data_IF_851452048678
#
_entry.id   IF_851452048678
#
_cell.length_a   1.000
_cell.length_b   1.000
_cell.length_c   1.000
_cell.angle_alpha   90.00
_cell.angle_beta   90.00
_cell.angle_gamma   90.00
#
_symmetry.space_group_name_H-M   'P 1'
#
loop_
_entity.id
_entity.type
_entity.pdbx_description
1 polymer ?
#
# COMPACT_ATOMS: atom_id res chain seq x y z
N UNK A 1 -4.54 -3.24 48.46
CA UNK A 1 -3.24 -3.29 48.20
C UNK A 1 -3.23 -3.80 46.43
N UNK A 2 -3.56 -3.49 45.43
CA UNK A 2 -3.18 -4.52 44.27
C UNK A 2 -1.92 -4.91 43.58
N UNK A 3 -2.45 -6.37 43.63
CA UNK A 3 -1.27 -7.20 43.64
C UNK A 3 -1.92 -7.29 41.27
N UNK A 4 -0.88 -6.76 40.87
CA UNK A 4 -0.10 -6.68 39.47
C UNK A 4 -0.30 -8.23 39.47
N UNK A 5 -0.84 -9.23 38.69
CA UNK A 5 -0.39 -10.33 38.33
C UNK A 5 0.30 -10.05 36.48
N UNK A 6 1.68 -10.56 36.64
CA UNK A 6 2.44 -10.44 35.55
C UNK A 6 2.19 -11.93 35.22
N UNK A 7 1.79 -11.81 33.73
CA UNK A 7 1.50 -13.26 33.37
C UNK A 7 3.35 -13.52 32.15
N UNK A 8 4.00 -14.73 33.05
CA UNK A 8 5.53 -14.76 32.43
C UNK A 8 5.32 -15.73 30.88
N UNK A 9 5.73 -14.46 30.01
CA UNK A 9 5.86 -15.26 28.44
C UNK A 9 6.96 -16.48 28.24
N UNK A 10 6.48 -17.65 28.22
CA UNK A 10 7.49 -18.88 28.06
C UNK A 10 7.12 -18.90 26.68
N UNK A 11 8.88 -18.57 26.31
CA UNK A 11 9.27 -18.86 24.94
C UNK A 11 9.50 -20.39 24.52
N UNK A 12 8.27 -20.92 24.02
CA UNK A 12 8.38 -22.41 23.00
C UNK A 12 6.83 -22.61 22.29
N UNK A 13 7.74 -22.13 20.98
CA UNK A 13 6.76 -23.05 19.74
C UNK A 13 6.28 -21.79 18.77
N UNK A 14 7.56 -20.40 18.45
CA UNK A 14 6.78 -19.75 17.55
C UNK A 14 6.88 -20.60 15.85
N UNK A 15 5.49 -21.36 15.46
CA UNK A 15 5.73 -22.35 14.11
C UNK A 15 4.00 -21.92 13.89
N UNK A 16 3.49 -21.39 14.58
CA UNK A 16 1.76 -20.75 13.91
C UNK A 16 2.20 -19.18 13.94
N UNK A 17 2.16 -18.98 12.64
CA UNK A 17 2.21 -17.68 12.33
C UNK A 17 0.83 -17.01 13.04
N UNK A 18 1.28 -15.27 13.18
CA UNK A 18 0.67 -14.72 14.52
C UNK A 18 -0.80 -14.42 14.09
N UNK A 19 -1.85 -15.81 14.46
CA UNK A 19 -3.25 -15.65 14.19
C UNK A 19 -3.85 -14.88 15.71
N UNK A 20 -3.79 -13.68 15.80
CA UNK A 20 -4.41 -13.03 16.98
C UNK A 20 -5.24 -12.51 16.25
N UNK A 21 -7.00 -12.75 17.13
CA UNK A 21 -8.07 -12.26 16.58
C UNK A 21 -8.38 -10.93 16.42
N UNK A 22 -6.92 -9.78 16.99
CA UNK A 22 -6.84 -8.74 16.86
C UNK A 22 -6.45 -8.10 15.39
N UNK A 23 -5.52 -8.88 14.97
CA UNK A 23 -4.79 -9.27 14.09
C UNK A 23 -5.66 -9.46 12.54
N UNK A 24 -6.39 -10.19 12.67
CA UNK A 24 -7.23 -10.89 11.85
C UNK A 24 -8.44 -9.42 11.76
N UNK A 25 -8.97 -9.01 13.20
CA UNK A 25 -9.90 -8.03 12.64
C UNK A 25 -9.14 -6.61 12.04
N UNK A 26 -8.16 -6.17 12.53
CA UNK A 26 -7.34 -5.30 11.95
C UNK A 26 -6.94 -4.93 10.33
N UNK A 27 -6.43 -6.17 9.71
CA UNK A 27 -6.65 -6.68 8.35
C UNK A 27 -7.75 -6.48 7.94
N UNK A 28 -9.25 -6.74 7.95
CA UNK A 28 -9.96 -6.55 7.58
C UNK A 28 -10.81 -5.41 7.57
N UNK A 29 -10.59 -4.59 8.95
CA UNK A 29 -10.74 -3.48 8.31
C UNK A 29 -9.81 -2.82 7.83
N UNK A 30 -8.96 -2.80 7.82
CA UNK A 30 -7.52 -2.56 6.50
C UNK A 30 -8.41 -2.69 5.00
N UNK A 31 -9.01 -4.12 4.82
CA UNK A 31 -9.52 -4.46 3.19
C UNK A 31 -10.58 -3.34 3.18
N UNK A 32 -11.66 -3.21 4.25
CA UNK A 32 -12.62 -2.64 3.88
C UNK A 32 -12.26 -1.24 3.77
N UNK A 33 -11.60 -0.50 4.12
CA UNK A 33 -10.92 1.14 3.96
C UNK A 33 -10.65 0.97 2.68
N UNK A 34 -9.75 -0.06 2.40
CA UNK A 34 -9.05 -0.18 0.68
C UNK A 34 -9.83 -0.39 -0.32
N UNK A 35 -11.19 -0.96 0.01
CA UNK A 35 -12.52 -1.67 -1.26
C UNK A 35 -13.02 0.22 -1.09
N UNK A 36 -13.61 0.92 -0.10
CA UNK A 36 -13.96 2.28 0.33
C UNK A 36 -13.41 2.77 -0.87
N UNK A 37 -11.90 3.16 -0.46
CA UNK A 37 -11.10 4.18 -1.20
C UNK A 37 -10.85 3.81 -2.54
N UNK A 38 -10.89 2.47 -3.45
CA UNK A 38 -10.93 2.08 -4.48
C UNK A 38 -12.04 2.33 -5.51
N UNK A 39 -13.50 2.22 -4.43
CA UNK A 39 -14.53 2.45 -5.48
C UNK A 39 -14.93 3.90 -5.01
N UNK A 40 -14.38 4.75 -4.15
CA UNK A 40 -14.23 5.92 -4.66
C UNK A 40 -13.65 6.48 -5.57
N UNK A 41 -12.58 6.17 -5.73
CA UNK A 41 -11.63 6.43 -7.32
C UNK A 41 -12.40 6.18 -8.92
N UNK A 42 -13.40 5.25 -8.75
CA UNK A 42 -14.09 5.21 -9.82
C UNK A 42 -15.29 5.93 -10.02
N UNK A 43 -15.77 7.01 -9.12
CA UNK A 43 -16.53 8.13 -9.34
C UNK A 43 -15.96 9.32 -9.78
N UNK A 44 -16.77 8.81 -11.66
CA UNK A 44 -16.39 9.75 -12.48
C UNK A 44 -16.89 11.56 -11.84
N UNK A 45 -16.27 12.48 -11.98
CA UNK A 45 -16.48 13.65 -12.38
C UNK A 45 -16.91 14.66 -13.66
N UNK A 46 -17.22 13.66 -14.45
CA UNK A 46 -17.50 13.93 -16.02
C UNK A 46 -19.27 14.21 -15.62
N UNK A 47 -19.74 15.14 -16.68
CA UNK A 47 -21.05 15.14 -16.66
C UNK A 47 -21.52 13.78 -16.98
N UNK A 48 -22.79 13.56 -16.46
CA UNK A 48 -23.25 12.15 -16.38
C UNK A 48 -24.82 12.58 -16.83
N UNK A 49 -25.32 12.16 -17.76
CA UNK A 49 -26.53 12.70 -18.80
C UNK A 49 -27.86 11.50 -18.36
N UNK A 50 -27.22 10.81 -18.96
CA UNK A 50 -28.07 9.37 -18.68
C UNK A 50 -28.85 9.19 -17.50
N UNK A 51 -30.08 8.85 -16.73
CA UNK A 51 -29.99 8.25 -16.37
C UNK A 51 -29.68 7.34 -15.03
N UNK A 52 -29.22 6.03 -16.07
CA UNK A 52 -28.36 5.08 -15.71
C UNK A 52 -27.04 5.13 -14.86
N UNK A 53 -26.44 5.75 -15.44
CA UNK A 53 -25.02 6.37 -15.51
C UNK A 53 -25.03 7.31 -13.79
N UNK A 54 -26.42 8.55 -13.88
CA UNK A 54 -26.38 9.34 -12.21
C UNK A 54 -26.70 8.81 -11.34
N UNK A 55 -27.37 7.18 -11.69
CA UNK A 55 -27.71 6.54 -10.60
C UNK A 55 -26.68 5.41 -10.30
N UNK A 56 -25.83 4.89 -11.05
CA UNK A 56 -24.52 4.21 -10.96
C UNK A 56 -23.84 5.01 -10.45
N UNK A 57 -23.14 6.17 -10.41
CA UNK A 57 -22.08 6.89 -9.55
C UNK A 57 -22.52 7.23 -8.51
N UNK A 58 -24.23 7.45 -7.83
CA UNK A 58 -25.10 7.88 -7.31
C UNK A 58 -24.32 6.32 -5.66
N UNK A 59 -24.64 5.00 -6.19
CA UNK A 59 -24.34 3.40 -5.96
C UNK A 59 -22.83 3.60 -5.49
N UNK A 60 -21.77 4.04 -6.28
CA UNK A 60 -20.59 3.46 -6.26
C UNK A 60 -20.40 4.68 -5.20
N UNK A 61 -20.74 6.31 -5.02
CA UNK A 61 -20.54 7.09 -3.53
C UNK A 61 -20.88 6.44 -2.43
N UNK A 62 -22.02 5.97 -2.42
CA UNK A 62 -22.70 5.42 -0.88
C UNK A 62 -22.25 3.70 -0.74
N UNK A 63 -21.86 3.29 -1.86
CA UNK A 63 -20.97 2.34 -1.16
C UNK A 63 -19.38 2.44 -0.75
N UNK A 64 -18.97 3.60 -1.08
CA UNK A 64 -17.25 4.08 -0.71
C UNK A 64 -18.10 4.35 0.88
N UNK A 65 -18.86 4.83 0.83
CA UNK A 65 -19.12 5.37 2.47
C UNK A 65 -20.08 4.66 2.99
N UNK A 66 -20.31 3.43 2.90
CA UNK A 66 -20.88 2.23 3.47
C UNK A 66 -19.66 1.06 3.71
N UNK A 67 -18.52 0.86 3.11
CA UNK A 67 -17.27 0.20 3.27
C UNK A 67 -16.97 1.09 4.92
N UNK A 68 -16.75 2.84 4.66
CA UNK A 68 -15.82 3.02 5.18
C UNK A 68 -16.43 3.42 6.52
N UNK A 69 -17.86 3.18 6.83
CA UNK A 69 -18.28 2.85 7.87
C UNK A 69 -18.20 1.99 8.63
N UNK A 70 -17.93 0.40 7.82
CA UNK A 70 -18.03 -0.73 8.35
C UNK A 70 -16.74 -0.60 8.74
N UNK A 71 -15.33 -0.14 8.29
CA UNK A 71 -14.34 -0.52 9.09
C UNK A 71 -14.02 0.43 10.53
N UNK A 72 -15.43 1.21 10.36
CA UNK A 72 -14.94 2.13 11.96
C UNK A 72 -15.84 1.44 12.84
N UNK A 73 -16.97 1.03 12.39
CA UNK A 73 -17.65 0.14 12.98
C UNK A 73 -17.45 -1.34 13.81
N UNK A 74 -16.64 -1.84 12.83
CA UNK A 74 -16.03 -3.35 13.07
C UNK A 74 -14.78 -2.55 14.02
N UNK A 75 -13.94 -1.58 13.52
CA UNK A 75 -12.89 -1.64 15.03
C UNK A 75 -13.32 -0.97 16.45
N UNK A 76 -14.50 0.07 16.28
CA UNK A 76 -15.15 0.44 17.61
C UNK A 76 -15.54 -1.09 18.05
N UNK A 77 -16.36 -1.84 17.48
CA UNK A 77 -17.15 -3.08 18.68
C UNK A 77 -15.86 -3.66 19.20
N UNK A 78 -14.45 -4.18 18.67
CA UNK A 78 -13.72 -4.46 19.44
C UNK A 78 -12.38 -3.32 20.48
N UNK A 79 -13.22 -2.36 20.21
CA UNK A 79 -12.40 -1.13 21.24
C UNK A 79 -11.33 -0.89 20.46
N UNK A 80 -10.70 -1.04 19.64
CA UNK A 80 -9.44 -1.12 18.84
C UNK A 80 -9.28 0.15 18.63
N UNK A 81 -9.17 1.27 19.37
CA UNK A 81 -9.44 2.89 18.95
C UNK A 81 -8.27 3.71 18.14
N UNK A 82 -7.05 2.82 18.88
CA UNK A 82 -5.72 3.12 18.17
C UNK A 82 -5.90 3.09 17.30
N UNK A 83 -5.82 1.88 16.46
CA UNK A 83 -5.81 1.34 14.52
C UNK A 83 -7.37 2.15 14.34
N UNK A 84 -8.23 2.64 14.48
CA UNK A 84 -9.24 3.89 14.27
C UNK A 84 -8.20 5.23 13.81
N UNK A 85 -7.28 5.69 14.51
CA UNK A 85 -6.98 6.59 14.59
C UNK A 85 -5.56 6.54 13.47
N UNK A 86 -4.82 5.55 13.42
CA UNK A 86 -3.72 5.51 12.46
C UNK A 86 -4.37 4.97 11.19
N UNK A 87 -5.15 4.55 10.80
CA UNK A 87 -6.00 4.51 9.24
C UNK A 87 -6.63 5.40 9.21
N UNK A 88 -7.60 6.66 10.03
CA UNK A 88 -7.91 7.65 9.71
C UNK A 88 -6.99 9.11 9.19
N UNK A 89 -5.53 8.64 10.15
CA UNK A 89 -4.43 9.61 9.32
C UNK A 89 -3.72 9.00 8.16
N UNK A 90 -3.53 7.67 8.20
CA UNK A 90 -3.56 7.27 7.05
C UNK A 90 -4.37 7.65 5.58
N UNK A 91 -5.18 7.65 5.54
CA UNK A 91 -6.94 7.74 4.98
C UNK A 91 -6.43 9.30 4.41
N UNK A 92 -6.13 10.17 5.38
CA UNK A 92 -6.42 11.06 5.00
C UNK A 92 -4.81 12.07 4.60
N UNK A 93 -3.78 11.07 4.69
CA UNK A 93 -2.51 11.59 3.98
C UNK A 93 -2.73 10.83 2.96
N UNK A 94 -3.45 9.64 2.37
CA UNK A 94 -3.61 9.18 0.94
C UNK A 94 -4.48 10.10 0.14
N UNK A 95 -5.58 10.93 0.64
CA UNK A 95 -6.87 11.27 0.06
C UNK A 95 -5.97 12.57 -0.50
N UNK A 96 -5.04 13.73 0.45
CA UNK A 96 -3.93 14.51 0.04
C UNK A 96 -3.32 14.30 -0.60
N UNK A 97 -2.56 13.30 -1.07
CA UNK A 97 -2.01 12.77 -2.00
C UNK A 97 -2.46 12.92 -3.35
N UNK A 98 -3.72 11.97 -3.37
CA UNK A 98 -4.73 11.89 -4.74
C UNK A 98 -4.62 13.23 -5.04
N UNK A 99 -5.28 14.10 -4.34
CA UNK A 99 -5.29 15.82 -5.08
C UNK A 99 -4.15 15.86 -5.81
N UNK A 100 -2.99 15.50 -5.21
CA UNK A 100 -1.55 16.14 -6.05
C UNK A 100 -2.03 15.74 -7.30
N UNK A 101 -2.16 14.36 -7.39
CA UNK A 101 -1.94 13.44 -8.58
C UNK A 101 -3.34 13.87 -9.68
N UNK A 102 -4.87 14.50 -8.99
CA UNK A 102 -5.25 15.01 -10.08
C UNK A 102 -5.03 16.55 -10.75
N UNK A 103 -4.30 17.36 -10.18
CA UNK A 103 -3.58 17.89 -10.75
C UNK A 103 -2.85 18.11 -11.56
N UNK A 104 -2.60 16.77 -12.18
CA UNK A 104 -1.37 16.03 -13.53
C UNK A 104 -2.24 15.65 -14.32
N UNK A 105 -4.07 15.67 -14.32
CA UNK A 105 -4.25 15.39 -15.63
C UNK A 105 -4.22 13.89 -15.89
N UNK A 106 -3.90 13.24 -15.57
CA UNK A 106 -2.99 11.79 -15.90
C UNK A 106 -1.87 11.59 -16.56
N UNK A 107 -1.43 12.71 -17.07
CA UNK A 107 0.03 12.94 -17.41
C UNK A 107 1.29 13.34 -16.25
N UNK A 108 2.42 12.19 -16.34
CA UNK A 108 3.82 12.62 -15.26
C UNK A 108 4.47 13.76 -16.19
N UNK A 109 4.60 14.83 -15.82
CA UNK A 109 5.64 16.22 -16.40
C UNK A 109 6.70 15.42 -16.70
N UNK A 110 7.58 15.99 -17.90
CA UNK A 110 8.81 15.41 -17.89
C UNK A 110 10.11 16.19 -16.46
N UNK A 111 10.19 14.97 -16.24
CA UNK A 111 11.33 15.06 -15.37
C UNK A 111 11.19 14.80 -13.67
N UNK A 112 9.26 14.93 -13.46
CA UNK A 112 8.72 15.03 -12.57
C UNK A 112 8.47 13.49 -11.95
N UNK A 113 9.09 12.35 -12.50
CA UNK A 113 8.83 10.91 -12.60
C UNK A 113 9.49 10.82 -11.02
N UNK A 114 10.58 11.00 -10.21
CA UNK A 114 10.75 10.62 -8.82
C UNK A 114 9.53 11.04 -8.02
N UNK A 115 9.26 12.62 -7.85
CA UNK A 115 7.85 13.32 -7.26
C UNK A 115 6.80 12.47 -7.63
N UNK A 116 6.38 11.60 -8.72
CA UNK A 116 5.28 11.00 -9.36
C UNK A 116 5.53 9.59 -8.30
N UNK A 117 6.38 9.19 -8.68
CA UNK A 117 6.52 7.81 -7.94
C UNK A 117 6.59 7.84 -6.34
N UNK A 118 7.28 9.00 -5.77
CA UNK A 118 7.11 9.34 -4.01
C UNK A 118 5.53 9.57 -3.83
N UNK A 119 4.84 10.01 -4.82
CA UNK A 119 3.00 10.62 -4.59
C UNK A 119 2.44 9.16 -4.85
N UNK A 120 2.84 8.64 -5.66
CA UNK A 120 2.11 6.97 -6.10
C UNK A 120 2.30 6.27 -5.11
N UNK A 121 3.76 6.15 -4.24
CA UNK A 121 3.94 5.10 -3.24
C UNK A 121 3.40 5.24 -2.00
N UNK A 122 3.00 6.95 -1.78
CA UNK A 122 2.82 6.88 -0.40
C UNK A 122 0.71 6.75 -0.56
N UNK A 123 0.16 7.05 -1.63
CA UNK A 123 -1.15 6.50 -2.10
C UNK A 123 -1.35 5.17 -2.09
N UNK A 124 -0.63 4.28 -2.43
CA UNK A 124 -0.50 3.13 -2.52
C UNK A 124 0.06 1.94 -1.41
N UNK A 125 1.23 2.59 -0.91
CA UNK A 125 1.44 1.61 0.49
C UNK A 125 0.60 2.17 1.81
N UNK A 126 0.24 3.61 1.93
CA UNK A 126 -0.31 4.35 3.35
C UNK A 126 -0.82 3.12 4.33
N UNK A 127 -1.93 2.49 3.55
CA UNK A 127 -2.64 1.57 4.89
C UNK A 127 -1.97 0.30 4.87
N UNK A 128 -1.26 0.09 4.39
CA UNK A 128 -0.17 -1.37 4.42
C UNK A 128 0.97 -0.57 5.81
N UNK A 129 1.74 0.49 5.53
CA UNK A 129 2.66 1.34 6.80
C UNK A 129 2.05 2.06 8.28
N UNK A 130 0.31 2.22 7.61
CA UNK A 130 -0.53 1.84 9.02
C UNK A 130 -0.41 0.65 9.97
N UNK A 131 -0.40 -0.59 9.70
CA UNK A 131 0.34 -1.78 10.11
C UNK A 131 1.02 -1.45 10.68
N UNK A 132 2.39 -1.14 10.25
CA UNK A 132 3.52 -1.08 10.79
C UNK A 132 3.60 -0.33 12.35
N UNK A 133 4.11 -0.41 13.54
CA UNK A 133 4.32 0.13 14.47
C UNK A 133 5.28 1.05 14.60
N UNK A 134 6.47 0.95 13.56
CA UNK A 134 7.76 1.92 13.91
C UNK A 134 7.89 2.36 12.56
N UNK A 135 7.71 3.13 12.19
CA UNK A 135 7.97 4.07 10.57
C UNK A 135 9.12 3.80 10.29
N UNK A 136 10.69 3.72 11.22
CA UNK A 136 11.85 3.40 10.85
C UNK A 136 12.15 1.72 10.31
N UNK A 137 11.29 0.79 10.98
CA UNK A 137 11.58 -0.49 10.60
C UNK A 137 12.05 -1.26 9.42
N UNK A 138 12.13 -2.10 9.51
CA UNK A 138 12.36 -3.16 8.17
C UNK A 138 11.53 -3.12 7.26
N UNK A 139 10.31 -3.29 7.69
CA UNK A 139 8.97 -3.82 7.53
C UNK A 139 8.88 -2.20 6.64
N UNK A 140 8.64 -1.26 6.92
CA UNK A 140 8.03 -0.28 6.25
C UNK A 140 9.39 0.33 4.86
N UNK A 141 9.95 0.32 5.43
CA UNK A 141 11.53 -0.06 4.49
C UNK A 141 11.11 -0.50 2.96
N UNK A 142 10.49 -2.21 3.34
CA UNK A 142 10.52 -3.13 2.60
C UNK A 142 9.18 -2.97 1.82
N UNK A 143 8.19 -2.42 2.42
CA UNK A 143 7.06 -1.98 2.00
C UNK A 143 7.11 -0.96 0.72
N UNK A 144 7.54 0.52 1.81
CA UNK A 144 7.90 0.87 0.25
C UNK A 144 8.74 0.99 -1.09
N UNK A 145 9.66 -0.13 -0.88
CA UNK A 145 10.37 -0.41 -1.90
C UNK A 145 9.87 -1.66 -2.77
N UNK A 146 9.31 -2.46 -2.33
CA UNK A 146 8.34 -3.36 -3.01
C UNK A 146 6.97 -2.75 -4.00
N UNK A 147 6.56 -1.55 -3.11
CA UNK A 147 5.51 -1.12 -3.55
C UNK A 147 5.96 -0.01 -4.66
N UNK A 148 6.97 0.39 -4.82
CA UNK A 148 7.80 1.38 -5.81
C UNK A 148 8.21 0.40 -7.23
N UNK A 149 8.35 -0.50 -7.02
CA UNK A 149 8.80 -1.63 -7.67
C UNK A 149 7.84 -1.65 -8.78
N UNK A 150 6.99 -2.47 -8.02
CA UNK A 150 5.47 -2.67 -8.35
C UNK A 150 4.85 -1.61 -9.39
N UNK A 151 4.72 -0.38 -8.95
CA UNK A 151 4.79 1.01 -9.57
C UNK A 151 5.25 1.27 -11.08
N UNK A 152 6.27 1.14 -10.67
CA UNK A 152 7.33 1.00 -11.97
C UNK A 152 6.81 -0.13 -13.27
N UNK A 153 6.71 -1.54 -12.33
CA UNK A 153 6.20 -2.37 -13.54
C UNK A 153 5.03 -1.87 -14.02
N UNK A 154 3.82 -1.63 -13.45
CA UNK A 154 2.47 -1.38 -13.93
C UNK A 154 2.23 -0.49 -15.10
N UNK A 155 3.44 0.58 -14.31
CA UNK A 155 2.73 1.81 -15.07
C UNK A 155 4.00 2.04 -16.66
N UNK A 156 4.84 0.78 -16.81
CA UNK A 156 6.21 0.59 -17.89
C UNK A 156 5.06 1.24 -18.90
N UNK A 157 4.47 1.33 -19.83
CA UNK A 157 4.05 1.73 -21.03
C UNK A 157 3.93 3.73 -20.54
N UNK A 158 3.84 3.70 -19.55
CA UNK A 158 4.07 5.19 -19.46
C UNK A 158 5.34 6.12 -19.00
N UNK A 159 6.11 4.71 -18.85
CA UNK A 159 7.44 4.97 -18.31
C UNK A 159 8.11 4.93 -19.15
N UNK A 160 8.29 4.14 -20.57
CA UNK A 160 8.83 3.86 -21.10
C UNK A 160 9.93 4.99 -22.00
N UNK A 161 8.80 6.45 -21.94
CA UNK A 161 9.81 7.81 -22.35
C UNK A 161 10.77 8.20 -21.63
N UNK A 162 10.95 7.27 -20.38
CA UNK A 162 11.89 8.02 -19.58
C UNK A 162 12.85 7.01 -18.81
N UNK A 163 14.03 7.17 -19.43
CA UNK A 163 15.34 6.01 -19.39
C UNK A 163 15.49 6.11 -18.00
N UNK A 164 15.29 7.08 -17.20
CA UNK A 164 15.58 7.10 -15.48
C UNK A 164 14.97 5.88 -14.44
N UNK A 165 13.39 5.45 -15.30
CA UNK A 165 12.69 4.64 -14.66
C UNK A 165 13.55 2.82 -14.29
N UNK A 166 14.50 2.53 -15.97
CA UNK A 166 15.13 1.35 -15.47
C UNK A 166 16.09 1.67 -14.82
N UNK A 167 16.33 2.65 -14.45
CA UNK A 167 17.78 3.16 -13.46
C UNK A 167 17.41 2.79 -11.97
N UNK A 168 16.11 3.46 -11.76
CA UNK A 168 15.52 3.36 -10.38
C UNK A 168 14.90 1.89 -10.02
N UNK A 169 14.87 1.34 -10.98
CA UNK A 169 14.10 -0.13 -10.51
C UNK A 169 14.96 -0.96 -10.40
N UNK A 170 16.16 -0.56 -11.15
CA UNK A 170 17.19 -2.07 -10.99
C UNK A 170 18.05 -1.54 -9.52
N UNK A 171 18.15 -0.17 -9.31
CA UNK A 171 18.37 0.52 -8.13
C UNK A 171 17.36 -0.16 -6.23
N UNK A 172 16.28 -0.19 -7.04
CA UNK A 172 15.33 -0.61 -6.28
C UNK A 172 15.49 -2.22 -5.89
N UNK A 173 15.44 -3.05 -6.76
CA UNK A 173 15.60 -4.06 -6.86
C UNK A 173 16.99 -4.38 -5.98
N UNK A 174 18.00 -4.38 -5.78
CA UNK A 174 19.26 -4.55 -5.74
C UNK A 174 18.97 -3.98 -3.82
N UNK A 175 18.17 -2.88 -3.53
CA UNK A 175 18.04 -2.26 -2.00
C UNK A 175 17.50 -3.44 -1.47
N UNK A 176 16.33 -3.38 -1.98
CA UNK A 176 15.45 -5.06 -1.35
C UNK A 176 16.05 -6.27 -1.18
N UNK A 177 17.14 -6.50 -2.40
CA UNK A 177 17.85 -7.55 -2.25
C UNK A 177 18.74 -7.92 -1.13
N UNK A 178 19.31 -6.46 -0.96
CA UNK A 178 20.02 -6.15 -0.34
C UNK A 178 18.97 -6.33 1.92
N UNK A 179 18.56 -5.39 1.86
CA UNK A 179 17.31 -5.38 2.91
C UNK A 179 16.91 -7.16 3.21
N UNK A 180 16.69 -8.13 1.95
CA UNK A 180 16.15 -9.40 2.58
C UNK A 180 17.21 -9.78 2.84
N UNK A 181 18.46 -9.71 3.09
CA UNK A 181 19.59 -10.74 3.74
C UNK A 181 20.23 -9.99 4.68
N UNK A 182 19.93 -8.60 4.69
CA UNK A 182 20.13 -8.26 6.22
C UNK A 182 19.74 -7.94 7.22
N UNK A 183 18.27 -7.76 7.39
CA UNK A 183 17.53 -7.94 8.14
C UNK A 183 16.44 -9.39 8.50
N UNK A 184 16.47 -9.00 9.70
CA UNK A 184 15.75 -10.31 10.68
C UNK A 184 13.87 -10.43 10.06
N UNK A 185 13.92 -10.87 8.55
CA UNK A 185 12.73 -11.46 8.23
C UNK A 185 11.99 -12.92 8.14
N UNK A 186 13.26 -13.23 9.35
CA UNK A 186 13.26 -14.87 9.09
C UNK A 186 11.83 -15.84 8.75
N UNK A 187 10.67 -15.30 9.22
CA UNK A 187 9.02 -16.55 9.16
C UNK A 187 9.23 -15.68 7.80
N UNK A 188 9.15 -14.87 6.74
CA UNK A 188 8.60 -15.08 5.33
C UNK A 188 9.37 -15.10 4.54
N UNK A 189 11.09 -14.51 5.14
CA UNK A 189 12.01 -14.38 4.01
C UNK A 189 12.17 -14.95 2.67
N UNK A 190 11.76 -16.69 2.75
CA UNK A 190 11.50 -17.60 1.38
C UNK A 190 10.71 -16.43 0.36
N UNK A 191 9.44 -16.19 0.56
CA UNK A 191 8.37 -15.98 0.23
C UNK A 191 8.44 -14.23 -0.31
N UNK A 192 9.13 -13.62 0.49
CA UNK A 192 9.88 -12.42 0.44
C UNK A 192 10.70 -12.49 -1.16
N UNK A 193 11.87 -13.40 -1.19
CA UNK A 193 12.54 -13.69 -1.74
C UNK A 193 11.74 -14.47 -3.51
N UNK A 194 10.47 -15.24 -3.33
CA UNK A 194 9.62 -15.19 -4.53
C UNK A 194 9.14 -14.50 -5.07
N UNK A 195 8.70 -13.27 -3.68
CA UNK A 195 7.80 -11.99 -4.91
C UNK A 195 8.58 -11.45 -5.29
N UNK A 196 10.48 -11.00 -4.42
CA UNK A 196 10.96 -9.95 -5.32
C UNK A 196 11.76 -11.01 -6.87
N UNK A 197 11.72 -11.95 -6.76
CA UNK A 197 12.24 -12.90 -7.88
C UNK A 197 11.16 -12.46 -8.92
N UNK A 198 9.87 -12.64 -8.87
CA UNK A 198 8.88 -12.77 -9.61
C UNK A 198 8.62 -10.96 -10.20
N UNK A 199 9.02 -9.99 -9.67
CA UNK A 199 9.46 -8.94 -9.54
C UNK A 199 10.19 -8.69 -11.38
N UNK A 200 11.62 -9.67 -10.71
CA UNK A 200 12.61 -9.16 -11.86
C UNK A 200 12.31 -10.35 -13.08
N UNK A 201 11.67 -11.13 -13.36
CA UNK A 201 11.52 -11.66 -14.33
C UNK A 201 10.14 -11.62 -15.29
N UNK A 202 9.61 -10.71 -15.28
CA UNK A 202 8.37 -10.12 -15.52
C UNK A 202 9.70 -8.45 -16.41
N UNK A 203 8.94 -8.90 -17.84
CA UNK A 203 9.71 -7.98 -18.72
C UNK A 203 9.65 -6.22 -18.24
N UNK A 204 10.81 -6.00 -17.86
CA UNK A 204 11.33 -4.73 -18.16
C UNK A 204 12.57 -4.93 -18.85
N UNK A 205 13.17 -5.95 -19.75
CA UNK A 205 14.12 -6.33 -20.56
C UNK A 205 13.92 -5.74 -21.81
N UNK A 206 13.91 -4.00 -22.31
CA UNK A 206 14.00 -4.37 -23.41
C UNK A 206 14.53 -2.62 -23.75
N UNK A 207 14.47 -2.00 -22.89
CA UNK A 207 15.12 -0.52 -23.05
C UNK A 207 16.27 0.07 -22.60
N UNK A 208 16.68 -1.37 -22.09
CA UNK A 208 18.32 -1.73 -21.39
C UNK A 208 19.41 -2.08 -22.72
N UNK A 209 18.65 -2.78 -23.84
CA UNK A 209 19.82 -3.11 -24.94
C UNK A 209 20.25 -2.14 -25.60
N UNK A 210 19.27 -1.18 -26.26
CA UNK A 210 19.64 0.00 -27.22
C UNK A 210 20.20 1.18 -26.25
N UNK A 211 20.99 1.13 -25.02
CA UNK A 211 21.67 2.28 -24.80
C UNK A 211 22.97 1.37 -24.04
N UNK A 212 23.84 0.41 -25.23
CA UNK A 212 25.02 0.23 -24.60
C UNK A 212 25.81 0.31 -25.88
#
# INVERSE_FOLDING_TARGET
GFTFNLYPCSVQGCTQGIRSPEIEVACTATMLVQLGLDIHEEVTNEEEIAPHKIRNRQLQILAGDYFSSRYFLLLSSYGMIGKIRELAISIKGINQQKVLLYEWKQDVPEGDFDRWLEIKTRVESGLLLAQVKEESSPWSRLIVLITRLALIREHTRLLDKIPLCVRRYHQGLNEVKKLLRTEPFLAVRDELFRLVSSLETSHLPALAAEEM
#
